data_IF_436142566792
#
_entry.id   IF_436142566792
#
_cell.length_a   1.000
_cell.length_b   1.000
_cell.length_c   1.000
_cell.angle_alpha   90.00
_cell.angle_beta   90.00
_cell.angle_gamma   90.00
#
_symmetry.space_group_name_H-M   'P 1'
#
loop_
_entity.id
_entity.type
_entity.pdbx_description
1 polymer ?
#
# COMPACT_ATOMS: atom_id res chain seq x y z
N UNK A 1 -1.09 -14.54 -11.39
CA UNK A 1 0.59 -14.18 -11.37
C UNK A 1 0.41 -12.99 -11.69
N UNK A 2 0.97 -11.65 -10.60
CA UNK A 2 1.43 -10.59 -10.57
C UNK A 2 2.86 -10.34 -11.49
N UNK A 3 2.25 -10.16 -12.88
CA UNK A 3 3.46 -9.83 -14.13
C UNK A 3 4.13 -9.21 -14.19
N UNK A 4 4.23 -7.90 -13.05
CA UNK A 4 5.16 -6.87 -13.30
C UNK A 4 6.23 -6.84 -11.94
N UNK A 5 5.49 -6.92 -10.84
CA UNK A 5 6.45 -6.60 -9.66
C UNK A 5 7.73 -7.32 -9.47
N UNK A 6 7.09 -8.59 -9.71
CA UNK A 6 8.38 -10.22 -9.26
C UNK A 6 9.47 -10.17 -10.57
N UNK A 7 9.05 -9.47 -11.95
CA UNK A 7 9.78 -9.73 -13.09
C UNK A 7 10.54 -8.27 -12.93
N UNK A 8 10.11 -7.50 -12.14
CA UNK A 8 10.52 -6.28 -12.05
C UNK A 8 11.74 -6.29 -10.42
N UNK A 9 11.44 -7.06 -9.52
CA UNK A 9 12.33 -7.16 -8.50
C UNK A 9 13.60 -8.17 -8.95
N UNK A 10 13.21 -9.27 -9.59
CA UNK A 10 14.21 -9.73 -9.68
C UNK A 10 15.29 -8.73 -11.26
N UNK A 11 14.88 -8.09 -12.18
CA UNK A 11 15.65 -7.54 -13.05
C UNK A 11 16.70 -6.46 -11.75
N UNK A 12 16.29 -5.69 -10.88
CA UNK A 12 16.95 -5.24 -10.29
C UNK A 12 17.57 -5.95 -9.36
N UNK A 13 17.61 -7.10 -9.08
CA UNK A 13 18.35 -8.10 -8.15
C UNK A 13 19.57 -7.88 -9.07
N UNK A 14 19.54 -8.10 -10.32
CA UNK A 14 20.57 -8.41 -11.25
C UNK A 14 21.33 -7.28 -11.43
N UNK A 15 20.65 -6.08 -11.70
CA UNK A 15 21.44 -4.76 -11.42
C UNK A 15 22.26 -4.62 -10.50
N UNK A 16 21.52 -4.54 -9.57
CA UNK A 16 22.81 -4.71 -8.54
C UNK A 16 24.19 -5.33 -8.23
N UNK A 17 23.68 -6.67 -8.51
CA UNK A 17 24.70 -7.98 -8.52
C UNK A 17 25.70 -7.12 -9.62
N UNK A 18 25.46 -7.08 -10.87
CA UNK A 18 26.30 -6.27 -12.02
C UNK A 18 27.17 -5.01 -11.85
N UNK A 19 26.16 -4.08 -11.28
CA UNK A 19 26.49 -2.83 -10.95
C UNK A 19 27.18 -2.59 -9.75
N UNK A 20 26.91 -3.28 -8.90
CA UNK A 20 27.50 -3.41 -7.61
C UNK A 20 27.28 -1.84 -6.25
N UNK A 21 25.76 -1.51 -7.42
CA UNK A 21 24.44 -0.73 -6.29
C UNK A 21 23.42 -1.69 -5.47
N UNK A 22 23.17 -0.85 -4.53
CA UNK A 22 22.29 -1.17 -3.46
C UNK A 22 20.94 -0.27 -3.77
N UNK A 23 19.74 -1.44 -4.72
CA UNK A 23 18.74 -0.33 -4.27
C UNK A 23 17.97 -0.86 -3.09
N UNK A 24 17.46 0.15 -2.91
CA UNK A 24 16.03 0.36 -2.26
C UNK A 24 14.23 0.54 -2.69
N UNK A 25 13.30 -0.51 -2.22
CA UNK A 25 12.19 -0.57 -2.94
C UNK A 25 11.65 0.95 -1.75
N UNK A 26 10.35 1.49 -2.55
CA UNK A 26 9.78 2.55 -1.97
C UNK A 26 8.29 2.38 -1.90
N UNK A 27 8.02 0.80 -2.09
CA UNK A 27 7.21 0.19 -1.97
C UNK A 27 6.48 0.23 -3.50
N UNK A 28 5.10 0.22 -3.22
CA UNK A 28 4.33 0.30 -4.33
C UNK A 28 3.14 1.95 -4.87
N UNK A 29 3.42 2.25 -6.23
CA UNK A 29 2.26 3.06 -6.41
C UNK A 29 1.01 2.36 -7.41
N UNK A 30 0.09 1.60 -7.33
CA UNK A 30 -1.01 1.45 -7.19
C UNK A 30 -2.25 1.93 -7.09
N UNK A 31 -3.45 1.57 -8.24
CA UNK A 31 -4.98 2.32 -8.20
C UNK A 31 -5.52 1.04 -8.05
N UNK A 32 -5.71 -0.08 -8.96
CA UNK A 32 -6.03 -1.01 -8.42
C UNK A 32 -6.13 -1.89 -7.46
N UNK A 33 -7.63 -2.24 -7.06
CA UNK A 33 -7.87 -2.55 -6.19
C UNK A 33 -7.59 -4.11 -5.42
N UNK A 34 -7.21 -5.07 -6.54
CA UNK A 34 -7.07 -6.47 -6.31
C UNK A 34 -5.50 -6.12 -6.13
N UNK A 35 -4.48 -5.87 -7.10
CA UNK A 35 -3.49 -5.42 -6.82
C UNK A 35 -2.94 -4.65 -5.12
N UNK A 36 -3.49 -4.01 -4.95
CA UNK A 36 -3.53 -3.59 -3.45
C UNK A 36 -3.29 -3.92 -2.14
N UNK A 37 -4.62 -5.07 -2.27
CA UNK A 37 -5.18 -6.10 -1.41
C UNK A 37 -4.21 -7.16 -1.50
N UNK A 38 -3.95 -7.49 -2.68
CA UNK A 38 -2.53 -8.80 -2.64
C UNK A 38 -1.07 -8.25 -2.34
N UNK A 39 -0.86 -7.15 -2.28
CA UNK A 39 -0.01 -5.95 -2.00
C UNK A 39 0.20 -6.62 -0.45
N UNK A 40 -0.40 -5.84 0.14
CA UNK A 40 -0.88 -5.37 1.47
C UNK A 40 -1.23 -6.73 2.35
N UNK A 41 -1.40 -7.67 1.86
CA UNK A 41 -1.29 -9.24 2.31
C UNK A 41 -0.34 -9.78 1.98
N UNK A 42 0.68 -9.87 0.77
CA UNK A 42 1.79 -10.55 0.69
C UNK A 42 2.89 -9.84 1.74
N UNK A 43 3.26 -8.22 1.64
CA UNK A 43 4.32 -7.53 2.42
C UNK A 43 3.64 -7.68 3.89
N UNK A 44 2.13 -7.44 4.50
CA UNK A 44 2.08 -7.23 5.66
C UNK A 44 1.32 -8.09 6.46
N UNK A 45 1.07 -9.10 5.62
CA UNK A 45 -0.29 -9.73 5.75
C UNK A 45 -1.39 -9.92 6.28
N UNK A 46 -2.15 -10.62 7.32
CA UNK A 46 -3.61 -10.27 7.04
C UNK A 46 -4.10 -9.35 8.05
N UNK A 47 -5.25 -8.83 7.86
CA UNK A 47 -5.83 -8.23 8.94
C UNK A 47 -7.24 -8.57 8.71
N UNK A 48 -7.93 -7.77 10.14
CA UNK A 48 -9.14 -8.74 10.47
C UNK A 48 -10.36 -7.94 9.75
N UNK A 49 -11.34 -8.04 10.11
CA UNK A 49 -12.22 -7.25 9.05
C UNK A 49 -12.73 -6.12 10.12
N UNK A 50 -13.25 -5.02 9.28
CA UNK A 50 -13.40 -3.52 10.02
C UNK A 50 -14.79 -3.38 10.50
N UNK A 51 -14.77 -2.81 12.22
CA UNK A 51 -15.88 -2.85 13.09
C UNK A 51 -15.96 -1.52 13.53
N UNK A 52 -14.89 -0.60 13.41
CA UNK A 52 -15.26 0.26 13.76
C UNK A 52 -15.89 1.51 13.48
N UNK A 53 -15.23 1.07 12.06
CA UNK A 53 -16.49 2.43 11.08
C UNK A 53 -17.57 1.67 10.67
N UNK A 54 -18.55 2.28 10.36
CA UNK A 54 -20.20 2.29 9.61
C UNK A 54 -19.97 2.17 8.13
N UNK A 55 -20.72 1.47 7.70
CA UNK A 55 -20.86 1.09 6.34
C UNK A 55 -20.64 2.13 5.61
N UNK A 56 -21.49 3.59 5.61
CA UNK A 56 -21.45 4.91 5.37
C UNK A 56 -20.05 5.65 5.65
N UNK A 57 -19.30 5.58 6.55
CA UNK A 57 -18.14 6.03 6.80
C UNK A 57 -17.06 5.31 5.75
N UNK A 58 -16.57 3.75 5.95
CA UNK A 58 -15.50 3.08 4.93
C UNK A 58 -16.17 4.18 3.64
N UNK A 59 -17.81 3.65 2.75
CA UNK A 59 -17.25 4.01 2.00
C UNK A 59 -16.87 5.56 1.83
N UNK A 60 -17.22 6.62 2.36
CA UNK A 60 -16.98 7.93 2.04
C UNK A 60 -15.53 8.06 2.28
N UNK A 61 -14.34 7.51 2.70
CA UNK A 61 -13.50 7.41 3.11
C UNK A 61 -12.70 6.82 1.79
N UNK A 62 -13.21 5.85 1.45
CA UNK A 62 -12.37 4.51 -0.23
C UNK A 62 -12.91 6.06 -1.31
N UNK A 63 -13.90 6.72 -1.42
CA UNK A 63 -14.80 7.11 -2.69
C UNK A 63 -13.84 8.76 -2.76
N UNK A 64 -12.95 8.83 -1.63
CA UNK A 64 -11.82 9.84 -1.75
C UNK A 64 -10.56 9.89 -2.63
N UNK A 65 -10.67 8.37 -2.58
CA UNK A 65 -9.39 7.85 -3.49
C UNK A 65 -9.79 7.89 -4.70
N UNK A 66 -8.43 7.44 -5.97
CA UNK A 66 -9.07 7.34 -7.39
C UNK A 66 -8.81 5.62 -7.49
N UNK A 67 -9.56 4.97 -6.77
CA UNK A 67 -9.39 3.48 -7.14
C UNK A 67 -9.55 3.23 -8.64
N UNK A 68 -9.31 1.70 -8.94
CA UNK A 68 -9.31 0.88 -9.88
C UNK A 68 -10.32 -0.91 -10.11
N UNK A 69 -11.17 -0.82 -10.49
CA UNK A 69 -11.57 -1.80 -10.10
C UNK A 69 -11.02 -2.97 -11.63
N UNK A 70 -10.85 -2.37 -12.57
CA UNK A 70 -9.89 -2.87 -14.02
C UNK A 70 -8.72 -2.83 -14.70
N UNK A 71 -7.64 -2.02 -13.16
CA UNK A 71 -6.64 -1.66 -13.61
C UNK A 71 -6.20 -0.22 -14.83
N UNK A 72 -7.54 0.26 -15.28
CA UNK A 72 -7.64 1.00 -16.31
C UNK A 72 -8.75 2.60 -15.78
N UNK A 73 -9.50 2.32 -15.55
CA UNK A 73 -10.35 3.72 -15.02
C UNK A 73 -10.92 3.70 -13.40
N UNK A 74 -11.39 4.90 -13.30
CA UNK A 74 -11.66 5.10 -11.95
C UNK A 74 -12.99 4.62 -11.51
N UNK A 75 -12.97 3.65 -10.56
CA UNK A 75 -14.51 3.17 -10.24
C UNK A 75 -15.29 4.52 -10.10
N UNK A 76 -16.81 4.41 -9.97
CA UNK A 76 -17.80 5.14 -10.11
C UNK A 76 -17.90 5.14 -8.56
N UNK A 77 -18.80 6.24 -8.19
CA UNK A 77 -18.72 6.94 -6.46
C UNK A 77 -19.71 5.95 -5.99
N UNK A 78 -20.85 4.59 -6.44
CA UNK A 78 -21.20 4.26 -6.52
C UNK A 78 -20.65 2.59 -6.07
N UNK A 79 -19.69 2.43 -6.47
CA UNK A 79 -18.96 1.04 -6.55
C UNK A 79 -18.81 0.45 -5.30
N UNK A 80 -18.43 1.27 -3.75
CA UNK A 80 -18.10 0.39 -3.03
C UNK A 80 -19.57 0.36 -2.39
N UNK A 81 -20.76 0.98 -2.62
CA UNK A 81 -22.33 1.49 -2.39
C UNK A 81 -23.01 0.46 -2.74
N UNK A 82 -22.51 -0.24 -4.02
CA UNK A 82 -23.61 -1.84 -4.71
C UNK A 82 -22.69 -2.74 -3.84
N UNK A 83 -21.33 -2.96 -2.85
CA UNK A 83 -20.55 -4.06 -2.81
C UNK A 83 -21.43 -4.63 -1.06
N UNK A 84 -21.28 -5.69 -1.62
CA UNK A 84 -21.98 -6.77 -0.20
C UNK A 84 -21.01 -5.76 1.19
N UNK A 85 -21.98 -6.10 2.64
CA UNK A 85 -21.18 -5.16 3.49
C UNK A 85 -19.97 -5.70 4.07
N UNK A 86 -20.09 -7.42 3.70
CA UNK A 86 -19.39 -8.35 4.41
C UNK A 86 -17.65 -8.08 3.43
N UNK A 87 -18.22 -8.42 2.45
CA UNK A 87 -16.77 -7.72 1.20
C UNK A 87 -16.33 -6.64 1.51
N UNK A 88 -17.15 -5.39 1.18
CA UNK A 88 -16.43 -4.27 2.10
C UNK A 88 -15.51 -4.18 3.38
N UNK A 89 -16.34 -4.61 4.38
CA UNK A 89 -15.29 -4.88 6.19
C UNK A 89 -14.42 -5.50 5.67
N UNK A 90 -14.19 -6.81 4.31
CA UNK A 90 -13.05 -7.54 4.64
C UNK A 90 -11.78 -6.81 3.54
N UNK A 91 -12.27 -5.87 2.62
CA UNK A 91 -11.22 -4.80 1.87
C UNK A 91 -10.64 -3.82 2.64
N UNK A 92 -11.90 -2.84 2.90
CA UNK A 92 -11.39 -1.91 3.85
C UNK A 92 -10.10 -1.76 4.14
N UNK A 93 -10.37 -2.24 5.32
CA UNK A 93 -8.57 -2.15 5.93
C UNK A 93 -7.49 -2.25 5.27
N UNK A 94 -7.32 -3.03 4.20
CA UNK A 94 -6.38 -3.15 3.25
C UNK A 94 -6.09 -2.41 2.57
N UNK A 95 -6.94 -1.34 1.73
CA UNK A 95 -7.13 -0.57 0.67
C UNK A 95 -7.19 0.91 1.38
N UNK A 96 -7.39 1.03 2.80
CA UNK A 96 -7.41 2.77 3.84
C UNK A 96 -6.27 2.39 4.24
N UNK A 97 -5.62 1.13 5.06
CA UNK A 97 -4.25 1.17 5.45
C UNK A 97 -3.12 1.79 4.28
N UNK A 98 -3.66 1.12 2.97
CA UNK A 98 -2.29 1.66 1.54
C UNK A 98 -2.24 2.87 1.36
N UNK A 99 -3.24 4.15 1.83
CA UNK A 99 -3.52 5.45 1.17
C UNK A 99 -3.66 6.08 3.14
N UNK A 100 -3.61 5.68 3.93
CA UNK A 100 -3.73 5.93 5.25
C UNK A 100 -2.47 5.42 6.12
N UNK A 101 -1.09 6.25 6.94
CA UNK A 101 -0.38 6.17 7.43
C UNK A 101 -0.95 5.56 8.73
N UNK A 102 -1.49 6.52 9.59
CA UNK A 102 -1.87 6.66 11.11
C UNK A 102 -2.81 5.16 10.74
N UNK A 103 -3.51 4.79 10.36
CA UNK A 103 -4.20 3.50 9.84
C UNK A 103 -3.47 2.44 9.90
N UNK A 104 -2.81 2.37 9.01
CA UNK A 104 -1.47 1.42 8.78
C UNK A 104 -0.86 1.21 9.91
N UNK A 105 -0.58 1.87 10.98
CA UNK A 105 0.39 1.73 11.83
C UNK A 105 -0.68 1.14 13.07
N UNK A 106 -1.72 2.08 13.21
CA UNK A 106 -2.62 1.19 13.98
C UNK A 106 -3.10 0.09 14.09
N UNK A 107 -3.52 -0.65 12.45
CA UNK A 107 -3.82 -1.55 12.49
C UNK A 107 -2.61 -2.97 11.98
N UNK A 108 -1.54 -2.64 11.84
CA UNK A 108 -0.55 -3.95 11.56
C UNK A 108 0.55 -3.64 13.05
N UNK A 109 0.07 -2.38 14.18
CA UNK A 109 0.43 -2.61 15.56
C UNK A 109 2.25 -2.43 15.56
N UNK A 110 2.47 -1.54 14.25
CA UNK A 110 3.62 -1.32 13.74
C UNK A 110 4.43 -0.22 14.58
N UNK A 111 4.81 -0.83 15.81
CA UNK A 111 5.77 0.51 16.81
C UNK A 111 6.55 1.08 16.67
N UNK A 112 7.60 0.34 15.85
CA UNK A 112 8.47 0.78 15.56
C UNK A 112 9.22 0.51 13.95
N UNK A 113 8.27 -0.10 12.82
CA UNK A 113 8.59 -0.11 11.56
C UNK A 113 7.58 0.73 10.62
N UNK A 114 8.34 1.64 10.15
CA UNK A 114 8.48 2.69 8.81
C UNK A 114 7.96 1.76 7.77
N UNK A 115 6.76 2.46 6.65
CA UNK A 115 7.22 1.71 5.39
C UNK A 115 8.56 2.38 4.71
N UNK A 116 8.63 1.28 3.88
CA UNK A 116 10.16 0.90 2.82
C UNK A 116 9.81 2.68 2.40
N UNK A 117 9.04 3.39 1.96
CA UNK A 117 9.21 4.92 1.69
C UNK A 117 9.56 5.89 2.76
N UNK A 118 9.01 5.52 4.13
CA UNK A 118 9.89 6.40 4.73
C UNK A 118 10.94 6.01 5.47
N UNK A 119 11.04 4.93 5.58
CA UNK A 119 12.68 4.63 6.10
C UNK A 119 13.92 5.20 4.85
N UNK A 120 13.37 5.01 3.69
CA UNK A 120 13.83 5.63 2.82
C UNK A 120 14.15 7.06 3.05
N UNK A 121 13.10 7.82 3.01
CA UNK A 121 13.18 8.97 3.44
C UNK A 121 14.33 9.48 4.92
N UNK A 122 13.77 8.55 5.99
CA UNK A 122 15.06 8.77 7.30
C UNK A 122 16.56 8.98 6.42
N UNK A 123 16.70 8.17 5.24
CA UNK A 123 17.94 7.47 5.61
C UNK A 123 18.67 8.83 5.03
N UNK A 124 17.61 9.55 3.82
CA UNK A 124 18.06 10.64 2.68
C UNK A 124 18.19 12.00 3.71
N UNK A 125 17.76 12.04 5.02
CA UNK A 125 17.95 13.47 5.81
C UNK A 125 18.39 12.97 6.78
N UNK A 126 19.27 12.04 7.36
CA UNK A 126 20.42 11.76 7.69
C UNK A 126 21.67 11.86 6.99
N UNK A 127 21.73 11.43 6.12
CA UNK A 127 22.77 11.92 4.67
C UNK A 127 22.92 13.20 4.49
N UNK A 128 22.20 13.97 4.51
CA UNK A 128 22.38 15.46 4.24
C UNK A 128 22.79 16.09 5.65
N UNK A 129 22.19 15.52 6.37
CA UNK A 129 22.93 16.12 7.92
C UNK A 129 23.73 15.96 8.46
N UNK A 130 24.52 14.31 8.23
CA UNK A 130 26.34 14.15 7.80
C UNK A 130 27.09 14.83 6.77
N UNK A 131 26.39 15.64 5.80
CA UNK A 131 27.38 16.35 4.56
C UNK A 131 27.41 17.69 5.29
N UNK A 132 26.28 18.25 5.98
CA UNK A 132 26.29 19.93 5.95
C UNK A 132 27.02 19.98 7.47
N UNK A 133 27.62 19.00 8.06
CA UNK A 133 28.75 19.21 9.28
C UNK A 133 29.90 19.23 8.59
#
# INVERSE_FOLDING_TARGET
MFAGIGAQHKAFKNLENKLKIKTNSLGTCDFYIDAIVAYMLMHHGTLERETEFSVEQMISLLNKQNFSSNSKNVISKNYFKRMHENKLRKIFPYLFAYVNNDYFYQKYSLKNKLREREQAEQIYVNILACLNN
#
